data_IF_033528940199
#
_entry.id   IF_033528940199
#
_cell.length_a   1.000
_cell.length_b   1.000
_cell.length_c   1.000
_cell.angle_alpha   90.00
_cell.angle_beta   90.00
_cell.angle_gamma   90.00
#
_symmetry.space_group_name_H-M   'P 1'
#
loop_
_entity.id
_entity.type
_entity.pdbx_description
1 polymer ?
#
# COMPACT_ATOMS: atom_id res chain seq x y z
N UNK A 1 13.34 2.84 18.26
CA UNK A 1 13.59 4.02 16.64
C UNK A 1 14.88 4.06 16.61
N UNK A 2 15.14 3.64 14.95
CA UNK A 2 16.86 3.57 14.85
C UNK A 2 17.11 5.33 14.26
N UNK A 3 17.01 6.32 14.74
CA UNK A 3 16.93 7.60 14.43
C UNK A 3 18.13 7.73 13.34
N UNK A 4 19.47 7.27 13.67
CA UNK A 4 20.75 7.88 12.94
C UNK A 4 20.78 6.65 11.94
N UNK A 5 20.12 5.70 10.88
CA UNK A 5 20.14 5.36 10.30
C UNK A 5 21.14 3.59 10.65
N UNK A 6 21.05 3.69 11.87
CA UNK A 6 21.29 1.95 12.27
C UNK A 6 20.88 0.94 11.82
N UNK A 7 20.98 0.06 11.39
CA UNK A 7 20.81 -1.16 10.45
C UNK A 7 19.92 -2.06 12.09
N UNK A 8 18.67 -2.53 11.92
CA UNK A 8 17.82 -3.34 12.72
C UNK A 8 18.11 -4.68 12.93
N UNK A 9 17.46 -5.60 12.84
CA UNK A 9 17.32 -6.98 12.98
C UNK A 9 17.55 -7.75 11.73
N UNK A 10 17.02 -7.01 10.96
CA UNK A 10 16.60 -7.42 9.33
C UNK A 10 18.00 -6.70 8.32
N UNK A 11 18.62 -6.53 9.30
CA UNK A 11 20.17 -5.79 8.80
C UNK A 11 19.53 -4.38 7.37
N UNK A 12 18.28 -4.14 7.69
CA UNK A 12 17.81 -2.94 7.03
C UNK A 12 17.53 -1.60 8.26
N UNK A 13 17.51 -0.43 7.72
CA UNK A 13 17.40 0.82 8.99
C UNK A 13 16.41 2.05 7.78
N UNK A 14 16.12 2.97 8.53
CA UNK A 14 15.41 3.90 7.90
C UNK A 14 15.87 5.01 6.76
N UNK A 15 16.78 4.39 6.57
CA UNK A 15 17.98 4.90 5.24
C UNK A 15 18.05 3.61 4.22
N UNK A 16 17.42 2.70 4.34
CA UNK A 16 17.06 1.85 3.10
C UNK A 16 15.79 1.81 2.44
N UNK A 17 16.21 2.00 0.90
CA UNK A 17 15.19 2.02 0.04
C UNK A 17 14.53 0.81 -0.26
N UNK A 18 13.15 1.19 -1.09
CA UNK A 18 12.33 -0.05 -2.03
C UNK A 18 13.20 -0.54 -2.20
N UNK A 19 14.24 -0.22 -3.54
CA UNK A 19 15.48 -1.13 -4.13
C UNK A 19 16.37 -1.77 -3.62
N UNK A 20 16.59 -1.45 -2.33
CA UNK A 20 17.76 -2.00 -2.11
C UNK A 20 17.00 -3.20 -1.01
N UNK A 21 16.16 -2.76 -0.25
CA UNK A 21 15.12 -4.16 0.40
C UNK A 21 14.59 -5.17 -0.65
N UNK A 22 14.75 -5.19 -1.95
CA UNK A 22 13.75 -6.31 -2.50
C UNK A 22 15.48 -6.60 -3.63
N UNK A 23 16.53 -6.13 -3.68
CA UNK A 23 17.46 -6.40 -4.35
C UNK A 23 17.68 -8.26 -4.85
N UNK A 24 17.82 -8.37 -5.74
CA UNK A 24 17.92 -9.88 -5.89
C UNK A 24 16.73 -10.89 -5.89
N UNK A 25 15.56 -10.10 -5.63
CA UNK A 25 14.40 -11.21 -5.64
C UNK A 25 13.57 -10.98 -7.29
N UNK A 26 13.00 -12.05 -7.24
CA UNK A 26 12.22 -12.28 -8.48
C UNK A 26 11.22 -12.60 -8.41
N UNK A 27 10.17 -12.10 -8.34
CA UNK A 27 8.56 -11.95 -8.40
C UNK A 27 8.10 -12.55 -9.51
N UNK A 28 8.36 -12.96 -10.82
CA UNK A 28 8.15 -13.16 -11.90
C UNK A 28 6.86 -14.34 -11.17
N UNK A 29 5.41 -14.03 -12.19
CA UNK A 29 4.08 -14.65 -12.02
C UNK A 29 3.87 -14.60 -10.73
N UNK A 30 3.92 -13.33 -10.01
CA UNK A 30 3.14 -12.86 -8.82
C UNK A 30 2.77 -11.80 -9.63
N UNK A 31 0.90 -11.46 -9.01
CA UNK A 31 0.18 -10.43 -9.32
C UNK A 31 0.29 -9.34 -8.12
N UNK A 32 -0.28 -8.51 -7.90
CA UNK A 32 -0.28 -7.34 -6.89
C UNK A 32 -1.37 -6.06 -7.44
N UNK A 33 -1.75 -5.94 -5.91
CA UNK A 33 -2.96 -4.42 -6.48
C UNK A 33 -2.19 -3.55 -5.83
N UNK A 34 -1.91 -2.51 -5.97
CA UNK A 34 -1.42 -1.15 -5.47
C UNK A 34 -2.26 0.07 -5.30
N UNK A 35 -3.27 -0.03 -4.51
CA UNK A 35 -4.05 1.32 -4.13
C UNK A 35 -3.46 2.59 -3.99
N UNK A 36 -4.10 3.41 -4.54
CA UNK A 36 -3.69 5.24 -4.82
C UNK A 36 -1.78 5.08 -5.72
N UNK A 37 -1.86 4.22 -6.62
CA UNK A 37 -0.50 4.08 -7.41
C UNK A 37 0.27 5.15 -8.21
N UNK A 38 -1.05 6.57 -8.32
CA UNK A 38 -0.53 7.49 -9.00
C UNK A 38 0.21 8.50 -8.58
N UNK A 39 0.83 8.80 -7.38
CA UNK A 39 1.76 9.00 -6.66
C UNK A 39 2.09 8.97 -5.50
N UNK A 40 3.68 8.92 -5.16
CA UNK A 40 4.49 8.87 -4.32
C UNK A 40 4.74 7.70 -3.85
N UNK A 41 4.59 7.28 -2.47
CA UNK A 41 4.78 5.52 -1.86
C UNK A 41 4.15 4.42 -2.51
N UNK A 42 2.73 4.53 -3.51
CA UNK A 42 2.22 3.60 -4.08
C UNK A 42 2.86 4.13 -5.55
N UNK A 43 2.94 4.78 -6.10
CA UNK A 43 3.86 5.11 -7.84
C UNK A 43 5.23 4.27 -7.16
N UNK A 44 5.98 4.26 -6.36
CA UNK A 44 7.73 4.14 -5.97
C UNK A 44 7.46 2.41 -5.82
N UNK A 45 5.81 1.94 -5.23
CA UNK A 45 5.67 0.22 -4.75
C UNK A 45 5.48 -0.19 -6.23
N UNK A 46 4.60 0.10 -7.05
CA UNK A 46 4.57 -0.32 -8.22
C UNK A 46 6.17 -0.54 -9.19
N UNK A 47 6.55 0.93 -9.16
CA UNK A 47 7.93 0.75 -9.97
C UNK A 47 8.49 -0.36 -9.44
N UNK A 48 9.08 -0.58 -8.26
CA UNK A 48 9.89 -1.72 -7.74
C UNK A 48 9.35 -2.97 -7.65
N UNK A 49 8.10 -3.01 -8.10
CA UNK A 49 7.20 -4.66 -7.68
C UNK A 49 7.87 -4.60 -9.25
N UNK A 50 7.09 -3.87 -10.34
CA UNK A 50 7.48 -4.16 -11.90
C UNK A 50 8.56 -4.21 -12.01
N UNK A 51 9.85 -3.63 -11.76
CA UNK A 51 11.57 -3.98 -11.59
C UNK A 51 11.99 -5.22 -11.21
N UNK A 52 11.07 -5.98 -10.14
CA UNK A 52 11.04 -7.55 -9.62
C UNK A 52 10.26 -8.19 -10.49
N UNK A 53 9.76 -8.06 -11.19
CA UNK A 53 9.03 -8.61 -12.21
C UNK A 53 7.28 -8.90 -11.96
N UNK A 54 7.23 -8.24 -11.16
CA UNK A 54 5.38 -8.29 -10.69
C UNK A 54 4.41 -7.99 -12.01
N UNK A 55 3.63 -8.81 -11.42
CA UNK A 55 2.50 -7.81 -12.64
C UNK A 55 1.70 -7.19 -11.56
N UNK A 56 1.64 -6.16 -11.96
CA UNK A 56 1.03 -4.37 -10.96
C UNK A 56 -0.09 -4.37 -11.48
N UNK A 57 -1.31 -4.28 -10.77
CA UNK A 57 -2.71 -3.31 -11.21
C UNK A 57 -2.56 -1.85 -10.37
N UNK A 58 -2.34 -1.54 -11.03
CA UNK A 58 -2.36 0.17 -10.81
C UNK A 58 -4.07 0.64 -10.41
N UNK A 59 -4.63 0.35 -9.09
CA UNK A 59 -5.84 0.38 -8.71
C UNK A 59 -5.72 2.39 -7.92
N UNK A 60 -6.13 3.26 -9.20
CA UNK A 60 -6.42 4.48 -9.20
C UNK A 60 -7.22 5.50 -9.31
N UNK A 61 -7.63 6.21 -8.63
CA UNK A 61 -8.91 7.38 -9.02
C UNK A 61 -9.14 8.11 -10.19
N UNK A 62 -7.60 8.50 -10.89
CA UNK A 62 -7.65 9.02 -12.01
C UNK A 62 -6.52 7.99 -12.67
N UNK A 63 -7.74 7.84 -13.71
CA UNK A 63 -6.50 6.93 -14.42
C UNK A 63 -5.89 7.43 -15.48
N UNK A 64 -5.86 9.23 -15.74
CA UNK A 64 -5.29 9.75 -16.78
C UNK A 64 -3.37 9.92 -16.00
N UNK A 65 -3.75 10.16 -14.81
CA UNK A 65 -2.49 10.39 -13.70
C UNK A 65 -1.66 8.86 -13.94
N UNK A 66 -2.81 7.63 -13.48
CA UNK A 66 -2.55 6.76 -13.15
C UNK A 66 -1.15 6.10 -15.12
N UNK A 67 -1.86 6.95 -16.47
CA UNK A 67 -1.06 6.50 -17.67
C UNK A 67 -0.19 6.79 -17.57
N UNK A 68 0.23 8.40 -16.73
CA UNK A 68 1.48 8.60 -17.14
C UNK A 68 2.56 8.80 -16.25
N UNK A 69 1.91 7.92 -15.13
CA UNK A 69 2.61 6.91 -14.07
C UNK A 69 3.58 5.93 -15.16
N UNK A 70 2.52 5.13 -15.50
CA UNK A 70 2.51 3.81 -16.03
C UNK A 70 3.95 3.72 -17.43
N UNK A 71 3.20 4.94 -18.24
CA UNK A 71 4.51 5.10 -19.02
C UNK A 71 5.88 5.64 -18.96
N UNK A 72 6.21 6.24 -18.23
CA UNK A 72 6.89 6.37 -16.73
C UNK A 72 8.11 5.31 -16.58
N UNK A 73 6.79 4.57 -15.79
CA UNK A 73 7.55 3.50 -15.54
C UNK A 73 7.88 2.29 -16.69
N UNK A 74 7.54 2.59 -18.00
CA UNK A 74 7.85 1.63 -19.06
C UNK A 74 8.61 1.67 -19.76
N UNK A 75 8.96 3.34 -19.98
CA UNK A 75 9.93 3.65 -20.00
C UNK A 75 11.33 3.35 -19.94
N UNK A 76 11.61 3.51 -18.23
CA UNK A 76 12.41 2.72 -17.08
C UNK A 76 12.51 1.37 -17.17
N UNK A 77 11.51 0.67 -17.11
CA UNK A 77 11.27 -0.64 -17.57
C UNK A 77 10.37 -1.53 -18.12
N UNK A 78 11.25 -1.53 -19.70
CA UNK A 78 10.13 -2.06 -20.46
C UNK A 78 9.87 -3.37 -20.72
N UNK A 79 10.10 -4.06 -19.66
CA UNK A 79 9.75 -5.62 -19.33
C UNK A 79 8.74 -5.24 -18.53
N UNK A 80 8.18 -3.96 -17.87
CA UNK A 80 7.24 -3.88 -17.01
C UNK A 80 5.84 -4.41 -17.11
N UNK A 81 4.85 -5.23 -16.39
CA UNK A 81 3.71 -5.40 -16.81
C UNK A 81 2.78 -4.83 -15.58
N UNK A 82 2.41 -4.19 -16.26
CA UNK A 82 1.29 -3.08 -15.55
C UNK A 82 0.31 -2.70 -16.09
N UNK A 83 -1.10 -3.21 -15.74
CA UNK A 83 -2.38 -2.59 -15.94
C UNK A 83 -3.15 -1.53 -15.11
N UNK A 84 -3.55 -0.51 -15.44
CA UNK A 84 -4.56 0.38 -14.24
C UNK A 84 -6.24 -0.14 -14.34
N UNK A 85 -6.93 0.01 -13.40
CA UNK A 85 -8.33 -0.11 -13.03
C UNK A 85 -8.64 0.84 -12.44
N UNK A 86 -9.57 1.41 -12.75
CA UNK A 86 -10.54 2.31 -11.49
C UNK A 86 -10.74 1.91 -10.58
N UNK A 87 -10.12 2.69 -9.14
CA UNK A 87 -10.49 2.52 -7.65
C UNK A 87 -10.84 3.61 -7.07
N UNK A 88 -11.95 4.41 -7.10
CA UNK A 88 -12.48 5.36 -6.03
C UNK A 88 -12.57 4.70 -4.62
N UNK A 89 -11.92 4.82 -3.60
CA UNK A 89 -11.63 4.01 -2.43
C UNK A 89 -13.19 4.83 -1.61
N UNK A 90 -13.41 5.88 -1.58
CA UNK A 90 -14.35 7.19 -1.22
C UNK A 90 -15.78 6.49 -1.80
N UNK A 91 -16.44 5.42 -2.50
CA UNK A 91 -17.96 5.09 -3.33
C UNK A 91 -17.68 3.65 -2.74
N UNK A 92 -18.17 3.00 -2.04
CA UNK A 92 -18.20 1.24 -2.06
C UNK A 92 -18.97 0.86 -3.17
N UNK A 93 -19.60 1.72 -4.12
CA UNK A 93 -19.96 1.12 -5.23
C UNK A 93 -18.95 0.90 -6.53
N UNK A 94 -18.05 1.96 -6.63
CA UNK A 94 -16.30 1.46 -7.01
C UNK A 94 -15.79 0.62 -6.65
N UNK A 95 -15.25 0.45 -5.93
CA UNK A 95 -15.16 -0.42 -5.05
C UNK A 95 -15.14 -1.91 -5.55
N UNK A 96 -16.67 -2.24 -5.00
CA UNK A 96 -17.51 -3.64 -5.39
C UNK A 96 -17.31 -3.76 -7.14
N UNK A 97 -17.21 -2.67 -8.31
CA UNK A 97 -17.24 -2.86 -9.44
C UNK A 97 -15.59 -2.96 -9.65
N UNK A 98 -14.51 -2.49 -9.34
CA UNK A 98 -13.24 -3.10 -9.48
C UNK A 98 -13.08 -4.21 -8.47
N UNK A 99 -13.44 -5.04 -7.40
CA UNK A 99 -13.11 -5.95 -7.19
C UNK A 99 -14.27 -7.34 -8.28
N UNK A 100 -15.16 -6.57 -8.82
CA UNK A 100 -15.98 -7.42 -9.80
C UNK A 100 -15.09 -7.94 -11.16
N UNK A 101 -14.70 -6.61 -11.78
CA UNK A 101 -13.86 -6.47 -12.94
C UNK A 101 -12.92 -7.61 -12.83
N UNK A 102 -12.05 -7.18 -11.38
CA UNK A 102 -10.37 -7.74 -11.52
C UNK A 102 -11.11 -9.27 -11.02
N UNK A 103 -12.23 -9.84 -10.57
CA UNK A 103 -12.44 -11.06 -10.50
C UNK A 103 -12.25 -11.60 -11.97
N UNK A 104 -13.37 -10.58 -12.80
CA UNK A 104 -13.53 -11.06 -14.27
C UNK A 104 -12.01 -11.32 -14.89
N UNK A 105 -10.95 -11.01 -14.71
CA UNK A 105 -9.61 -10.44 -15.25
C UNK A 105 -8.99 -12.26 -15.42
N UNK A 106 -9.67 -13.15 -14.13
CA UNK A 106 -8.76 -14.04 -14.52
C UNK A 106 -7.54 -14.24 -13.67
N UNK A 107 -7.10 -13.14 -13.45
CA UNK A 107 -5.79 -13.10 -12.29
C UNK A 107 -5.45 -13.23 -11.28
N UNK A 108 -4.56 -14.09 -10.57
CA UNK A 108 -4.14 -14.31 -9.48
C UNK A 108 -4.28 -13.15 -8.71
N UNK A 109 -4.40 -13.52 -7.21
CA UNK A 109 -4.24 -12.01 -6.76
C UNK A 109 -3.13 -12.90 -5.27
N UNK A 110 -1.63 -12.44 -5.29
CA UNK A 110 -0.97 -12.68 -4.78
C UNK A 110 -0.83 -11.79 -3.29
N UNK A 111 -0.62 -10.20 -4.18
CA UNK A 111 -0.37 -9.04 -2.98
C UNK A 111 -1.41 -7.95 -3.05
N UNK A 112 -1.82 -7.50 -1.77
CA UNK A 112 -2.65 -6.54 -1.90
C UNK A 112 -2.16 -5.56 -1.05
N UNK A 113 -1.72 -4.19 -1.43
CA UNK A 113 -1.45 -3.17 -1.03
C UNK A 113 -2.58 -1.90 -0.55
N UNK A 114 -2.54 -1.98 0.54
CA UNK A 114 -3.65 -1.27 0.80
C UNK A 114 -3.05 0.71 1.17
N UNK A 115 -2.53 0.86 0.12
CA UNK A 115 -1.65 1.80 0.19
C UNK A 115 -1.99 3.72 0.03
N UNK A 116 -3.27 3.48 -0.46
CA UNK A 116 -3.99 4.78 -0.55
C UNK A 116 -4.18 5.45 0.20
N UNK A 117 -4.03 6.74 0.59
CA UNK A 117 -4.55 7.68 1.58
C UNK A 117 -4.75 9.29 1.27
N UNK A 118 -5.62 10.25 2.50
CA UNK A 118 -5.71 11.29 2.17
C UNK A 118 -5.66 11.93 3.15
N UNK A 119 -4.48 13.00 3.13
CA UNK A 119 -4.09 13.85 4.58
C UNK A 119 -4.48 15.33 4.55
N UNK A 120 -4.80 15.88 5.98
CA UNK A 120 -5.24 16.93 5.98
C UNK A 120 -6.12 17.97 5.04
N UNK A 121 -7.33 16.77 4.91
CA UNK A 121 -8.64 17.64 4.39
C UNK A 121 -9.35 18.46 5.59
N UNK A 122 -10.08 19.31 5.29
CA UNK A 122 -11.32 20.02 6.29
C UNK A 122 -11.89 18.64 6.04
N UNK A 123 -12.70 19.01 7.21
CA UNK A 123 -14.18 17.81 7.58
C UNK A 123 -14.89 17.95 6.35
N UNK A 124 -14.97 16.69 5.60
CA UNK A 124 -16.03 16.43 4.44
C UNK A 124 -16.27 15.28 4.66
N UNK A 125 -17.89 14.79 4.48
CA UNK A 125 -18.41 13.28 4.24
C UNK A 125 -18.22 12.87 2.60
N UNK A 126 -17.83 11.35 2.55
CA UNK A 126 -17.96 10.60 1.42
C UNK A 126 -19.10 11.28 0.99
N UNK A 127 -19.43 10.76 -0.35
CA UNK A 127 -20.62 10.27 -1.25
C UNK A 127 -21.63 9.19 -0.17
N UNK A 128 -21.32 8.71 0.74
CA UNK A 128 -21.96 7.71 1.65
C UNK A 128 -22.10 8.02 3.01
N UNK A 129 -21.97 9.36 3.50
CA UNK A 129 -22.20 10.07 4.71
C UNK A 129 -20.92 9.46 5.65
N UNK A 130 -20.03 9.21 5.27
CA UNK A 130 -19.12 8.30 6.03
C UNK A 130 -17.31 9.69 6.39
N UNK A 131 -17.12 10.34 7.49
CA UNK A 131 -16.27 11.31 7.05
C UNK A 131 -15.07 10.86 6.74
N UNK A 132 -14.84 11.64 5.85
CA UNK A 132 -13.52 11.33 4.50
C UNK A 132 -12.16 10.87 4.73
N UNK A 133 -11.60 11.37 6.09
CA UNK A 133 -10.30 10.41 6.94
C UNK A 133 -10.68 9.30 7.11
N UNK A 134 -11.63 8.86 8.05
CA UNK A 134 -12.07 7.78 8.42
C UNK A 134 -12.32 6.60 7.34
N UNK A 135 -12.81 7.23 6.09
CA UNK A 135 -13.43 6.63 4.71
C UNK A 135 -11.91 6.40 4.19
N UNK A 136 -11.04 6.78 3.98
CA UNK A 136 -9.63 6.84 3.40
C UNK A 136 -8.43 6.81 4.32
N UNK A 137 -8.52 6.71 5.45
CA UNK A 137 -7.45 6.96 6.86
C UNK A 137 -7.48 5.63 7.39
N UNK A 138 -8.49 5.05 8.05
CA UNK A 138 -8.84 4.34 8.70
C UNK A 138 -9.15 2.73 7.75
N UNK A 139 -9.65 2.75 6.90
CA UNK A 139 -9.68 1.46 5.56
C UNK A 139 -8.75 1.44 4.36
N UNK A 140 -7.50 2.82 4.97
CA UNK A 140 -6.25 2.64 4.11
C UNK A 140 -5.52 3.29 4.85
N UNK A 141 -4.20 2.78 4.94
CA UNK A 141 -3.44 3.14 6.19
C UNK A 141 -2.73 4.16 6.02
N UNK A 142 -2.52 5.06 7.48
CA UNK A 142 -1.86 6.37 7.61
C UNK A 142 -0.67 6.67 7.75
N UNK A 143 0.44 7.42 7.37
CA UNK A 143 0.75 8.59 8.23
C UNK A 143 1.51 9.83 7.83
N UNK A 144 1.84 10.87 8.22
CA UNK A 144 2.68 11.95 8.36
C UNK A 144 3.16 12.47 9.93
N UNK A 145 4.59 13.29 10.20
CA UNK A 145 5.09 13.94 10.79
C UNK A 145 6.78 14.47 10.35
N UNK A 146 7.23 15.43 10.45
CA UNK A 146 8.41 15.73 10.35
C UNK A 146 9.88 16.22 9.16
N UNK A 147 9.35 17.73 8.48
CA UNK A 147 9.88 18.15 7.54
C UNK A 147 11.63 17.96 8.10
N UNK A 148 12.27 17.75 8.14
CA UNK A 148 13.44 17.87 8.72
C UNK A 148 14.48 16.82 8.84
N UNK A 149 13.51 15.75 9.15
CA UNK A 149 14.00 14.23 9.32
C UNK A 149 13.53 12.76 8.15
N UNK A 150 13.18 13.75 7.32
CA UNK A 150 12.41 13.21 6.04
C UNK A 150 13.06 12.00 5.12
N UNK A 151 12.40 10.76 5.50
CA UNK A 151 12.79 9.84 4.09
C UNK A 151 12.37 10.26 2.67
N UNK A 152 12.78 10.13 1.86
CA UNK A 152 12.01 9.73 0.90
C UNK A 152 11.47 9.16 0.16
N UNK A 153 10.26 9.33 -0.49
CA UNK A 153 9.76 8.39 -1.08
C UNK A 153 9.96 6.84 -1.62
N UNK A 154 11.33 6.74 -1.97
CA UNK A 154 11.84 5.11 -2.04
C UNK A 154 12.58 4.79 -0.52
N UNK A 155 12.55 5.74 -0.07
CA UNK A 155 12.41 5.16 1.96
C UNK A 155 11.64 4.76 2.44
N UNK A 156 10.63 5.44 2.10
CA UNK A 156 8.72 5.43 1.96
C UNK A 156 8.68 4.27 2.13
N UNK A 157 8.87 3.71 0.86
CA UNK A 157 8.23 2.76 0.50
C UNK A 157 8.88 1.21 0.74
N UNK A 158 9.64 1.74 1.18
CA UNK A 158 10.55 1.04 1.59
C UNK A 158 9.89 -0.71 2.45
N UNK A 159 9.49 -0.59 3.35
CA UNK A 159 8.79 -1.11 4.49
C UNK A 159 7.86 -2.08 4.04
N UNK A 160 6.98 -1.38 3.32
CA UNK A 160 6.02 -2.02 2.71
C UNK A 160 6.53 -2.95 0.92
N UNK A 161 7.26 -2.67 0.96
CA UNK A 161 8.16 -3.67 0.07
C UNK A 161 8.95 -4.62 0.56
N UNK A 162 9.37 -4.18 1.55
CA UNK A 162 10.41 -5.79 2.41
C UNK A 162 9.31 -6.66 2.61
N UNK A 163 8.19 -6.54 3.51
CA UNK A 163 6.98 -7.34 3.83
C UNK A 163 6.58 -7.62 2.58
N UNK A 164 5.95 -7.40 1.69
CA UNK A 164 5.49 -8.22 0.65
C UNK A 164 6.51 -9.02 0.08
N UNK A 165 7.88 -8.67 -0.29
CA UNK A 165 8.75 -9.40 -1.28
C UNK A 165 9.65 -10.49 -0.39
N UNK A 166 10.07 -9.51 0.88
CA UNK A 166 12.03 -10.14 0.92
C UNK A 166 11.51 -11.56 1.80
N UNK A 167 12.46 -12.58 1.72
CA UNK A 167 12.12 -13.92 1.70
C UNK A 167 12.08 -14.12 3.60
N UNK A 168 13.49 -13.26 4.41
CA UNK A 168 12.95 -12.92 5.79
C UNK A 168 11.64 -12.85 6.39
N UNK A 169 10.87 -12.18 5.59
CA UNK A 169 9.62 -12.57 6.43
C UNK A 169 8.27 -13.52 5.92
N UNK A 170 8.67 -14.59 4.94
CA UNK A 170 7.89 -15.66 4.74
C UNK A 170 6.90 -16.01 5.74
N UNK A 171 6.04 -16.24 5.58
CA UNK A 171 5.08 -16.59 6.43
C UNK A 171 5.11 -16.05 8.07
N UNK A 172 5.06 -14.74 8.25
CA UNK A 172 5.19 -13.61 8.52
C UNK A 172 3.67 -13.11 8.57
N UNK A 173 3.16 -13.20 9.55
CA UNK A 173 1.23 -12.54 9.71
C UNK A 173 1.45 -11.80 11.04
N UNK A 174 0.57 -10.75 10.86
CA UNK A 174 0.12 -9.74 12.39
C UNK A 174 1.32 -9.22 13.08
N UNK A 175 1.86 -8.83 12.46
CA UNK A 175 3.31 -8.11 12.95
C UNK A 175 3.01 -6.63 12.78
N UNK A 176 3.95 -5.82 13.18
CA UNK A 176 3.88 -4.45 12.65
C UNK A 176 5.68 -4.11 12.82
N UNK A 177 5.42 -3.87 11.70
CA UNK A 177 7.08 -3.28 11.52
C UNK A 177 7.64 -1.65 10.89
N UNK A 178 8.69 -1.09 11.61
CA UNK A 178 9.22 0.23 11.04
C UNK A 178 10.38 -0.15 10.70
N UNK A 179 10.83 0.90 9.29
CA UNK A 179 12.35 1.15 8.92
C UNK A 179 12.62 -0.90 8.37
N UNK A 180 11.20 -1.20 8.42
CA UNK A 180 12.02 -2.99 7.65
C UNK A 180 12.38 -3.59 8.83
N UNK A 181 11.94 -3.18 10.21
CA UNK A 181 12.46 -4.31 11.24
C UNK A 181 11.11 -4.74 12.21
N UNK A 182 10.44 -5.49 12.69
CA UNK A 182 10.01 -5.97 13.37
C UNK A 182 9.61 -4.59 14.74
N UNK A 183 8.62 -4.05 15.22
CA UNK A 183 8.30 -3.38 16.30
C UNK A 183 7.09 -3.45 16.96
N UNK A 184 7.01 -2.51 17.76
CA UNK A 184 6.05 -2.63 19.02
C UNK A 184 4.92 -1.71 18.51
N UNK A 185 3.90 -2.27 18.44
CA UNK A 185 2.72 -1.14 18.05
C UNK A 185 2.23 -0.06 19.33
N UNK A 186 1.31 0.46 19.19
CA UNK A 186 0.76 1.30 20.88
C UNK A 186 -0.12 0.30 21.55
N UNK A 187 -0.43 0.38 22.36
CA UNK A 187 -1.53 -0.59 23.34
C UNK A 187 -2.95 -0.75 22.95
N UNK A 188 -3.23 0.18 22.15
CA UNK A 188 -4.62 0.46 21.74
C UNK A 188 -5.03 -0.63 20.61
N UNK A 189 -3.55 -0.70 19.78
CA UNK A 189 -3.47 -1.57 18.26
C UNK A 189 -3.07 -2.81 18.52
N UNK A 190 -3.05 -3.26 20.06
CA UNK A 190 -2.75 -4.63 20.55
C UNK A 190 -4.30 -5.19 21.28
N UNK A 191 -5.06 -4.20 21.52
CA UNK A 191 -6.57 -4.41 22.37
C UNK A 191 -7.24 -5.57 20.92
N UNK A 192 -7.38 -6.41 21.46
CA UNK A 192 -8.22 -7.67 20.95
C UNK A 192 -10.04 -7.37 20.76
N UNK A 193 -10.35 -6.75 22.10
CA UNK A 193 -11.74 -6.15 21.99
C UNK A 193 -12.13 -4.97 21.55
N UNK A 194 -11.03 -4.18 21.24
CA UNK A 194 -11.37 -2.83 20.35
C UNK A 194 -11.28 -3.24 18.89
N UNK A 195 -10.65 -3.84 18.28
CA UNK A 195 -10.27 -4.60 17.19
C UNK A 195 -11.41 -5.33 16.69
N UNK A 196 -11.92 -6.10 17.58
CA UNK A 196 -13.41 -6.87 17.25
C UNK A 196 -14.80 -5.71 16.88
N UNK A 197 -14.74 -4.82 17.67
CA UNK A 197 -16.01 -3.46 17.96
C UNK A 197 -15.48 -2.96 16.75
N UNK A 198 -14.43 -2.72 16.34
CA UNK A 198 -13.75 -2.20 14.84
C UNK A 198 -14.38 -2.73 13.70
N UNK A 199 -14.06 -3.89 13.73
CA UNK A 199 -14.54 -5.10 12.54
C UNK A 199 -16.00 -5.23 12.76
N UNK A 200 -16.48 -5.67 13.53
CA UNK A 200 -18.28 -5.28 13.68
C UNK A 200 -18.70 -3.86 13.18
N UNK A 201 -18.71 -2.85 13.47
CA UNK A 201 -18.70 -1.73 13.07
C UNK A 201 -18.44 -1.30 11.50
N UNK A 202 -17.28 -1.69 10.85
CA UNK A 202 -16.89 -1.37 9.63
C UNK A 202 -17.47 -2.74 8.68
N UNK A 203 -18.00 -3.83 9.15
CA UNK A 203 -18.96 -4.34 8.88
C UNK A 203 -20.35 -4.17 8.30
N UNK A 204 -20.82 -3.12 9.40
CA UNK A 204 -22.52 -3.30 9.46
C UNK A 204 -22.52 -1.82 8.24
N UNK A 205 -21.33 -0.78 8.47
CA UNK A 205 -20.88 0.30 6.80
C UNK A 205 -21.21 -0.47 5.80
N UNK A 206 -20.19 -1.51 5.27
CA UNK A 206 -19.68 -1.79 4.28
C UNK A 206 -20.72 -2.94 3.45
N UNK A 207 -21.75 -4.08 4.10
CA UNK A 207 -22.21 -4.71 3.68
C UNK A 207 -23.32 -4.20 2.99
N UNK A 208 -23.73 -5.19 1.92
CA UNK A 208 -24.78 -5.03 1.23
C UNK A 208 -25.85 -5.21 2.21
N UNK A 209 -27.13 -3.42 1.79
CA UNK A 209 -28.32 -3.67 2.25
C UNK A 209 -29.38 -4.60 1.38
#
# INVERSE_FOLDING_TARGET
>A
MWIFGWKGPSGFSARSTAEEVTQGIDGTGLTAIVTGASSGLGEETTRVFALRGVHVIMAVRNLDAGRKVKDEITKEIPSAKIDIMELDLSSLESVRKFASDYKSSGLPLNLLINNAGVMATPFMLSKDNIELQFATNHLAVANAVGKFVLKNVQQGASTQCYVALHPQVKGVSGEYFVDNNKSNPTTLAKDAELAKKLWDFSLSLTNPK
#
